data_IF_745522962289
#
_entry.id   IF_745522962289
#
_cell.length_a   1.000
_cell.length_b   1.000
_cell.length_c   1.000
_cell.angle_alpha   90.00
_cell.angle_beta   90.00
_cell.angle_gamma   90.00
#
_symmetry.space_group_name_H-M   'P 1'
#
loop_
_entity.id
_entity.type
_entity.pdbx_description
1 polymer ?
#
# COMPACT_ATOMS: atom_id res chain seq x y z
N UNK A 1 -43.22 -20.66 44.41
CA UNK A 1 -42.79 -20.17 43.21
C UNK A 1 -43.62 -20.37 42.23
N UNK A 2 -44.24 -19.76 41.22
CA UNK A 2 -45.33 -19.16 40.28
C UNK A 2 -44.49 -20.41 38.98
N UNK A 3 -44.91 -21.71 38.22
CA UNK A 3 -44.72 -22.11 37.38
C UNK A 3 -44.60 -21.58 35.99
N UNK A 4 -45.73 -20.59 36.16
CA UNK A 4 -45.43 -19.61 35.35
C UNK A 4 -44.26 -18.37 35.11
N UNK A 5 -43.86 -18.09 36.03
CA UNK A 5 -42.33 -17.41 36.35
C UNK A 5 -41.53 -17.80 35.70
N UNK A 6 -41.12 -18.95 36.61
CA UNK A 6 -40.26 -19.82 36.28
C UNK A 6 -39.90 -20.02 34.27
N UNK A 7 -40.79 -20.53 33.58
CA UNK A 7 -41.22 -20.68 32.45
C UNK A 7 -40.57 -19.55 31.16
N UNK A 8 -40.82 -18.33 31.47
CA UNK A 8 -40.61 -17.01 31.34
C UNK A 8 -39.19 -16.39 31.23
N UNK A 9 -38.49 -16.85 32.60
CA UNK A 9 -37.68 -16.56 32.62
C UNK A 9 -36.77 -17.19 31.99
N UNK A 10 -36.99 -18.74 31.70
CA UNK A 10 -36.05 -19.65 30.66
C UNK A 10 -36.17 -19.04 29.44
N UNK A 11 -37.31 -18.78 28.98
CA UNK A 11 -37.62 -18.48 27.21
C UNK A 11 -36.55 -17.08 27.06
N UNK A 12 -36.70 -16.33 28.23
CA UNK A 12 -35.93 -14.97 28.06
C UNK A 12 -34.17 -15.59 27.98
N UNK A 13 -33.95 -16.32 28.62
CA UNK A 13 -32.52 -16.68 29.02
C UNK A 13 -32.24 -17.44 27.66
N UNK A 14 -32.94 -18.33 27.05
CA UNK A 14 -32.46 -18.38 25.92
C UNK A 14 -32.63 -17.72 24.76
N UNK A 15 -33.25 -17.01 24.54
CA UNK A 15 -33.18 -15.33 23.74
C UNK A 15 -32.02 -14.78 23.32
N UNK A 16 -31.79 -14.75 24.67
CA UNK A 16 -30.34 -14.01 25.00
C UNK A 16 -29.19 -14.52 24.23
N UNK A 17 -28.82 -15.66 24.98
CA UNK A 17 -27.90 -16.38 24.67
C UNK A 17 -27.89 -16.74 22.84
N UNK A 18 -29.15 -17.13 22.26
CA UNK A 18 -29.27 -16.99 20.80
C UNK A 18 -29.29 -16.00 20.60
N UNK A 19 -29.26 -14.50 20.56
CA UNK A 19 -28.68 -13.46 20.00
C UNK A 19 -27.36 -13.14 20.44
N UNK A 20 -26.85 -13.49 21.86
CA UNK A 20 -25.50 -13.47 21.57
C UNK A 20 -24.30 -14.20 21.12
N UNK A 21 -24.78 -15.71 21.10
CA UNK A 21 -24.36 -16.35 20.19
C UNK A 21 -24.45 -15.74 18.55
N UNK A 22 -25.39 -15.58 18.02
CA UNK A 22 -25.65 -14.66 17.01
C UNK A 22 -24.92 -13.53 16.37
N UNK A 23 -24.41 -12.81 17.84
CA UNK A 23 -23.71 -11.57 17.31
C UNK A 23 -22.42 -12.22 17.43
N UNK A 24 -21.98 -13.21 18.07
CA UNK A 24 -20.43 -13.39 18.15
C UNK A 24 -20.28 -13.88 17.10
N UNK A 25 -21.26 -14.34 16.16
CA UNK A 25 -20.76 -15.18 14.60
C UNK A 25 -20.92 -14.19 13.51
N UNK A 26 -21.52 -12.95 13.59
CA UNK A 26 -21.62 -11.99 12.47
C UNK A 26 -20.42 -11.28 13.07
N UNK A 27 -19.40 -11.32 13.99
CA UNK A 27 -17.88 -10.85 13.65
C UNK A 27 -17.35 -11.67 12.73
N UNK A 28 -17.19 -11.39 11.03
CA UNK A 28 -16.37 -11.14 10.02
C UNK A 28 -15.00 -11.06 10.59
N UNK A 29 -14.12 -12.36 10.83
CA UNK A 29 -12.56 -12.27 10.74
C UNK A 29 -12.38 -11.40 9.53
N UNK A 30 -12.29 -10.28 9.46
CA UNK A 30 -11.94 -9.87 7.89
C UNK A 30 -10.13 -10.90 8.02
N UNK A 31 -10.41 -11.83 7.13
CA UNK A 31 -9.02 -12.78 6.78
C UNK A 31 -8.57 -11.33 6.24
N UNK A 32 -7.80 -11.03 6.69
CA UNK A 32 -6.33 -10.19 6.50
C UNK A 32 -5.37 -11.35 6.02
N UNK A 33 -5.59 -11.35 4.88
CA UNK A 33 -4.23 -12.20 3.94
C UNK A 33 -3.24 -11.20 4.41
N UNK A 34 -2.80 -12.13 5.45
CA UNK A 34 -0.98 -12.25 5.45
C UNK A 34 -0.12 -12.23 4.36
N UNK A 35 -0.11 -11.53 3.76
CA UNK A 35 1.19 -11.39 2.52
C UNK A 35 2.28 -11.14 3.02
N UNK A 36 2.88 -12.28 3.88
CA UNK A 36 4.07 -12.58 4.29
C UNK A 36 5.20 -13.33 3.31
N UNK A 37 5.65 -11.78 2.37
CA UNK A 37 7.01 -12.02 1.21
C UNK A 37 7.99 -12.59 2.41
N UNK A 38 8.37 -13.43 2.98
CA UNK A 38 9.43 -13.76 4.21
C UNK A 38 9.37 -13.14 5.26
N UNK A 39 9.95 -12.33 5.69
CA UNK A 39 9.83 -11.46 6.60
C UNK A 39 9.47 -10.06 6.21
N UNK A 40 8.87 -9.56 5.26
CA UNK A 40 8.46 -8.15 4.76
C UNK A 40 7.50 -8.36 4.72
N UNK A 41 6.39 -8.09 5.62
CA UNK A 41 4.98 -7.82 5.66
C UNK A 41 4.63 -6.84 4.25
N UNK A 42 3.85 -6.61 3.28
CA UNK A 42 3.15 -6.08 2.65
C UNK A 42 1.72 -5.31 2.83
N UNK A 43 1.02 -5.86 3.75
CA UNK A 43 -0.05 -6.16 3.61
C UNK A 43 -0.73 -4.32 3.97
N UNK A 44 0.43 -3.02 4.47
CA UNK A 44 -0.21 -2.17 4.38
C UNK A 44 0.19 -1.34 3.03
N UNK A 45 1.22 -2.08 2.02
CA UNK A 45 1.40 -1.72 0.96
C UNK A 45 0.55 -1.17 -0.36
N UNK A 46 0.50 -0.76 -1.31
CA UNK A 46 -0.21 -0.71 -2.45
C UNK A 46 -0.90 -1.92 -2.56
N UNK A 47 -2.22 -2.20 -3.42
CA UNK A 47 -2.34 -3.29 -3.89
C UNK A 47 -1.58 -3.61 -4.71
N UNK A 48 -1.40 -5.02 -4.89
CA UNK A 48 -0.73 -5.61 -5.99
C UNK A 48 -0.45 -5.41 -7.60
N UNK A 49 0.44 -4.75 -8.28
CA UNK A 49 0.59 -4.21 -9.90
C UNK A 49 1.00 -6.14 -10.17
N UNK A 50 0.54 -6.41 -11.48
CA UNK A 50 1.12 -6.96 -12.08
C UNK A 50 -0.11 -8.48 -11.65
N UNK A 51 0.32 -9.94 -12.15
CA UNK A 51 0.35 -10.96 -11.31
C UNK A 51 0.17 -11.45 -9.96
N UNK A 52 -1.05 -11.44 -9.03
CA UNK A 52 -0.89 -11.74 -8.17
C UNK A 52 -0.47 -13.05 -7.35
N UNK A 53 -0.42 -13.92 -8.52
CA UNK A 53 0.37 -15.27 -8.10
C UNK A 53 2.35 -15.61 -8.92
N UNK A 54 2.60 -14.35 -9.32
CA UNK A 54 4.05 -14.12 -9.43
C UNK A 54 4.78 -14.66 -8.20
N UNK A 55 5.56 -15.57 -8.49
CA UNK A 55 6.76 -15.91 -7.34
C UNK A 55 7.53 -14.90 -6.94
N UNK A 56 8.20 -13.97 -7.50
CA UNK A 56 8.45 -12.80 -7.12
C UNK A 56 7.86 -11.45 -7.24
N UNK A 57 8.67 -11.13 -6.16
CA UNK A 57 7.36 -9.55 -5.80
C UNK A 57 8.71 -8.25 -5.36
N UNK A 58 8.31 -7.44 -5.95
CA UNK A 58 9.15 -6.34 -5.99
C UNK A 58 8.47 -5.49 -4.99
N UNK A 59 9.48 -5.04 -3.95
CA UNK A 59 8.90 -4.14 -3.00
C UNK A 59 9.86 -2.96 -2.90
N UNK A 60 9.06 -1.73 -3.45
CA UNK A 60 9.40 -0.70 -3.52
C UNK A 60 9.30 0.03 -2.47
N UNK A 61 10.33 0.67 -1.34
CA UNK A 61 10.06 1.86 -0.39
C UNK A 61 10.65 2.80 -1.01
N UNK A 62 9.29 3.91 -1.06
CA UNK A 62 9.41 4.98 -1.87
C UNK A 62 9.05 6.63 -1.26
N UNK A 63 8.97 7.67 -1.65
CA UNK A 63 8.66 8.84 -1.02
C UNK A 63 8.10 10.06 -2.69
N UNK A 64 7.15 10.26 -2.25
CA UNK A 64 6.58 10.86 -3.72
C UNK A 64 6.86 12.08 -4.13
N UNK A 65 8.29 12.48 -3.09
CA UNK A 65 8.94 13.88 -3.14
C UNK A 65 10.50 13.84 -3.31
N UNK A 66 10.66 12.08 -3.30
CA UNK A 66 12.31 12.38 -3.94
C UNK A 66 12.72 11.80 -5.11
N UNK A 67 13.74 13.29 -5.92
CA UNK A 67 13.92 12.92 -6.68
C UNK A 67 14.67 11.35 -7.69
N UNK A 68 15.42 10.54 -6.84
CA UNK A 68 15.67 9.89 -7.01
C UNK A 68 14.35 8.76 -7.44
N UNK A 69 13.51 8.46 -6.58
CA UNK A 69 12.26 7.41 -6.85
C UNK A 69 11.67 8.21 -8.46
N UNK A 70 11.43 9.53 -8.37
CA UNK A 70 11.33 10.17 -9.81
C UNK A 70 12.06 9.51 -11.21
N UNK A 71 13.55 9.69 -10.82
CA UNK A 71 14.24 8.75 -11.69
C UNK A 71 14.49 7.48 -12.04
N UNK A 72 14.06 6.89 -11.27
CA UNK A 72 13.73 5.11 -11.45
C UNK A 72 12.68 4.74 -11.57
N UNK A 73 11.21 5.69 -11.84
CA UNK A 73 10.08 5.66 -11.79
C UNK A 73 10.59 6.06 -13.30
N UNK A 74 10.86 7.00 -13.87
CA UNK A 74 10.93 7.16 -15.94
C UNK A 74 12.44 6.97 -16.39
N UNK A 75 12.72 6.23 -15.69
CA UNK A 75 14.22 5.56 -16.69
C UNK A 75 14.27 4.14 -16.57
N UNK A 76 14.04 3.25 -15.03
CA UNK A 76 14.37 2.32 -14.82
C UNK A 76 13.24 1.34 -15.23
N UNK A 77 12.26 1.63 -13.96
CA UNK A 77 11.00 1.15 -13.96
C UNK A 77 9.84 0.62 -15.17
N UNK A 78 10.22 1.29 -16.71
CA UNK A 78 9.57 0.90 -17.58
C UNK A 78 9.98 -0.48 -18.25
N UNK A 79 11.58 -0.33 -17.87
CA UNK A 79 12.23 -1.79 -18.74
C UNK A 79 12.07 -2.83 -17.85
N UNK A 80 11.60 -2.74 -16.38
CA UNK A 80 11.89 -3.73 -15.82
C UNK A 80 10.29 -4.09 -15.68
N UNK A 81 9.38 -3.47 -15.80
CA UNK A 81 7.96 -4.10 -15.97
C UNK A 81 7.59 -4.84 -17.12
N UNK A 82 7.87 -4.05 -18.65
CA UNK A 82 8.03 -4.84 -19.55
C UNK A 82 8.43 -5.95 -19.43
N UNK A 83 9.86 -6.30 -19.07
CA UNK A 83 10.32 -7.87 -18.92
C UNK A 83 9.99 -8.60 -17.87
N UNK A 84 9.79 -8.29 -16.45
CA UNK A 84 9.12 -8.97 -15.65
C UNK A 84 7.77 -9.12 -15.19
N UNK A 85 6.84 -7.79 -14.92
CA UNK A 85 5.87 -7.54 -14.11
C UNK A 85 4.60 -7.98 -15.41
N UNK A 86 4.65 -7.25 -16.64
CA UNK A 86 3.74 -7.33 -17.26
C UNK A 86 4.00 -8.90 -18.21
N UNK A 87 4.94 -9.72 -18.25
CA UNK A 87 5.23 -11.03 -18.37
C UNK A 87 4.69 -11.85 -17.31
N UNK A 88 4.48 -11.13 -16.26
CA UNK A 88 3.90 -12.42 -14.94
C UNK A 88 5.02 -13.00 -14.22
N UNK A 89 5.94 -13.02 -14.63
CA UNK A 89 7.35 -13.34 -14.28
C UNK A 89 7.38 -12.41 -11.92
N UNK A 90 7.34 -11.30 -12.21
CA UNK A 90 7.17 -10.69 -10.89
C UNK A 90 5.63 -9.90 -10.63
N UNK A 91 5.35 -9.74 -9.74
CA UNK A 91 4.73 -8.06 -8.98
C UNK A 91 5.30 -7.14 -8.42
N UNK A 92 4.85 -6.34 -8.28
CA UNK A 92 4.88 -5.06 -7.55
C UNK A 92 4.26 -4.76 -6.39
N UNK A 93 4.95 -3.91 -5.31
CA UNK A 93 4.26 -3.61 -4.39
C UNK A 93 5.35 -2.20 -4.16
N UNK A 94 4.47 -0.87 -3.54
CA UNK A 94 5.04 0.19 -3.23
C UNK A 94 4.53 -0.17 -2.27
N UNK A 95 5.50 0.68 -0.95
CA UNK A 95 5.11 0.91 0.56
C UNK A 95 5.88 2.63 0.81
N UNK A 96 5.04 3.09 1.33
CA UNK A 96 6.11 4.16 1.76
C UNK A 96 7.04 4.76 2.51
N UNK A 97 7.90 5.44 2.53
CA UNK A 97 9.45 5.88 2.99
C UNK A 97 8.66 7.37 3.23
N UNK A 98 7.97 7.62 3.57
CA UNK A 98 7.12 9.08 3.36
C UNK A 98 8.34 10.53 4.19
N UNK A 99 9.05 10.77 4.08
CA UNK A 99 9.87 11.19 5.47
C UNK A 99 10.96 12.73 4.93
N UNK A 100 10.87 13.11 3.30
CA UNK A 100 11.41 14.31 3.06
C UNK A 100 10.96 15.58 2.89
N UNK A 101 9.88 15.70 3.23
CA UNK A 101 9.27 16.97 3.43
C UNK A 101 7.86 17.01 4.23
N UNK A 102 7.19 17.70 4.52
CA UNK A 102 5.67 17.94 5.07
C UNK A 102 5.08 17.32 3.86
N UNK A 103 5.10 17.67 2.76
CA UNK A 103 3.93 17.23 1.90
C UNK A 103 3.81 15.42 1.57
N UNK A 104 5.33 14.80 2.17
CA UNK A 104 5.40 13.67 1.64
C UNK A 104 4.26 12.53 2.79
N UNK A 105 4.04 12.97 3.43
CA UNK A 105 2.82 12.19 4.45
C UNK A 105 1.95 11.91 3.35
N UNK A 106 1.51 13.22 3.16
CA UNK A 106 0.15 13.63 2.62
C UNK A 106 -0.63 12.92 1.36
N UNK A 107 0.65 13.31 0.17
CA UNK A 107 1.00 12.40 -1.32
C UNK A 107 0.88 11.14 -0.84
N UNK A 108 1.69 10.30 0.43
CA UNK A 108 1.24 9.07 -0.01
C UNK A 108 -0.36 8.64 0.62
N UNK A 109 -0.89 9.73 1.53
CA UNK A 109 -2.28 9.36 2.50
C UNK A 109 -3.26 9.61 0.75
N UNK A 110 -2.74 10.40 0.19
CA UNK A 110 -4.06 10.54 -1.23
C UNK A 110 -3.94 9.36 -2.01
N UNK A 111 -2.58 8.57 -2.06
CA UNK A 111 -2.94 7.30 -3.18
C UNK A 111 -3.57 6.35 -2.69
N UNK A 112 -3.61 6.18 -1.61
CA UNK A 112 -4.66 5.09 -0.46
C UNK A 112 -6.14 5.62 -0.57
N UNK A 113 -6.33 7.16 -0.74
CA UNK A 113 -7.66 7.92 -0.34
C UNK A 113 -7.75 7.18 -2.06
N UNK A 114 -7.39 7.79 -3.36
CA UNK A 114 -7.69 7.11 -4.85
C UNK A 114 -7.77 5.57 -4.88
N UNK A 115 -7.14 4.59 -4.01
CA UNK A 115 -7.25 2.86 -4.03
C UNK A 115 -8.75 3.07 -3.33
N UNK A 116 -9.32 3.42 -2.47
CA UNK A 116 -10.76 3.14 -2.00
C UNK A 116 -11.70 3.39 -3.60
N UNK A 117 -11.55 3.71 -4.59
CA UNK A 117 -11.82 4.44 -5.56
C UNK A 117 -11.28 3.19 -6.93
N UNK A 118 -10.44 2.37 -6.61
CA UNK A 118 -9.71 1.68 -7.49
C UNK A 118 -8.46 1.81 -8.74
N UNK A 119 -8.43 3.33 -8.18
CA UNK A 119 -7.29 4.30 -8.89
C UNK A 119 -6.23 4.45 -8.04
N UNK A 120 -5.41 3.44 -7.32
CA UNK A 120 -4.24 3.55 -6.53
C UNK A 120 -2.94 3.83 -7.78
N UNK A 121 -3.23 3.02 -8.42
CA UNK A 121 -1.83 2.90 -9.80
C UNK A 121 -2.01 4.36 -10.64
N UNK A 122 -3.05 4.80 -10.95
CA UNK A 122 -3.32 5.75 -11.69
C UNK A 122 -2.94 7.16 -11.10
N UNK A 123 -3.04 7.49 -9.73
CA UNK A 123 -2.93 8.43 -8.90
C UNK A 123 -0.99 8.19 -8.60
N UNK A 124 -0.60 6.83 -8.59
CA UNK A 124 0.74 7.19 -7.77
C UNK A 124 1.47 7.03 -9.23
N UNK A 125 0.91 7.09 -10.75
CA UNK A 125 1.75 7.10 -11.44
C UNK A 125 1.44 8.69 -11.70
N UNK A 126 0.44 9.38 -11.63
CA UNK A 126 0.55 10.77 -11.68
C UNK A 126 1.15 11.99 -10.90
N UNK A 127 0.93 11.04 -9.76
CA UNK A 127 2.08 11.54 -8.84
C UNK A 127 3.43 12.17 -9.04
N UNK A 128 3.88 10.82 -9.50
CA UNK A 128 5.44 10.51 -10.34
C UNK A 128 5.36 11.55 -11.64
N UNK A 129 4.51 11.70 -12.47
CA UNK A 129 4.44 12.37 -13.26
C UNK A 129 4.46 13.96 -13.39
N UNK A 130 3.32 14.24 -12.02
CA UNK A 130 3.64 16.22 -11.34
C UNK A 130 4.87 16.20 -10.38
N UNK A 131 5.83 15.15 -10.64
CA UNK A 131 6.70 15.65 -9.24
C UNK A 131 7.86 16.46 -10.07
N UNK A 132 7.83 17.64 -9.05
CA UNK A 132 8.62 18.45 -9.21
C UNK A 132 10.47 18.40 -8.77
N UNK A 133 11.43 19.48 -8.89
CA UNK A 133 12.33 18.88 -8.58
C UNK A 133 12.96 19.13 -6.68
N UNK A 134 11.55 20.18 -6.47
CA UNK A 134 12.30 20.85 -5.02
C UNK A 134 10.61 20.60 -4.29
N UNK A 135 11.63 19.45 -3.33
CA UNK A 135 10.96 19.24 -1.87
C UNK A 135 9.65 20.17 -1.05
N UNK A 136 8.47 20.28 -0.98
CA UNK A 136 7.76 21.06 0.02
C UNK A 136 8.16 22.55 -0.89
N UNK A 137 7.47 22.81 -2.42
CA UNK A 137 7.07 23.78 -2.97
C UNK A 137 5.55 23.79 -3.54
N UNK A 138 5.13 22.98 -2.49
CA UNK A 138 3.84 23.17 -3.26
C UNK A 138 2.84 22.10 -3.92
N UNK A 139 4.47 21.63 -5.07
CA UNK A 139 3.19 20.81 -5.85
C UNK A 139 2.67 19.67 -4.93
N UNK A 140 2.94 18.76 -3.94
CA UNK A 140 2.25 17.63 -3.27
C UNK A 140 1.40 18.23 -2.16
N UNK A 141 0.47 19.77 -2.56
CA UNK A 141 -0.04 19.90 -1.03
C UNK A 141 -1.24 19.44 -1.50
N UNK A 142 -2.14 20.02 -0.04
CA UNK A 142 -3.55 19.23 -0.12
C UNK A 142 -4.13 19.45 -1.36
N UNK A 143 -4.20 21.00 -1.71
CA UNK A 143 -5.14 21.48 -3.28
C UNK A 143 -4.73 21.16 -4.34
N UNK A 144 -3.53 20.51 -4.52
CA UNK A 144 -2.86 20.38 -5.63
C UNK A 144 -2.96 18.41 -5.51
N UNK A 145 -2.90 17.79 -4.91
CA UNK A 145 -3.39 16.49 -4.69
C UNK A 145 -5.09 16.43 -4.99
N UNK A 146 -5.82 17.05 -4.34
CA UNK A 146 -7.02 16.83 -5.03
C UNK A 146 -7.58 17.49 -6.31
N UNK A 147 -6.27 18.22 -6.98
CA UNK A 147 -6.93 18.66 -8.46
C UNK A 147 -6.15 17.35 -9.45
N UNK A 148 -5.29 16.29 -8.92
CA UNK A 148 -5.02 15.58 -9.64
C UNK A 148 -5.92 14.76 -9.46
N UNK A 149 -6.76 14.55 -8.24
CA UNK A 149 -7.80 13.17 -8.11
C UNK A 149 -8.82 13.62 -8.79
N UNK A 150 -9.72 14.77 -8.85
CA UNK A 150 -10.28 15.34 -9.92
C UNK A 150 -10.29 14.93 -11.69
N UNK A 151 -8.62 15.53 -12.31
CA UNK A 151 -7.81 15.21 -13.30
C UNK A 151 -7.91 14.24 -13.88
N UNK A 152 -8.19 13.04 -12.94
CA UNK A 152 -8.45 11.20 -12.87
C UNK A 152 -9.51 10.60 -12.29
N UNK A 153 -10.90 11.86 -12.65
CA UNK A 153 -12.11 11.53 -12.67
C UNK A 153 -12.94 10.60 -11.46
N UNK A 154 -11.92 10.70 -10.49
CA UNK A 154 -12.35 10.32 -9.06
C UNK A 154 -13.70 11.04 -8.41
N UNK A 155 -14.35 10.32 -7.73
CA UNK A 155 -15.29 11.18 -6.57
C UNK A 155 -14.83 11.89 -5.87
N UNK A 156 -15.08 13.16 -5.67
CA UNK A 156 -14.70 14.15 -4.94
C UNK A 156 -14.74 14.15 -3.76
N UNK A 157 -16.60 13.93 -3.27
CA UNK A 157 -16.58 14.09 -2.02
C UNK A 157 -16.11 12.49 -1.25
N UNK A 158 -15.89 11.82 -1.70
CA UNK A 158 -15.69 10.70 -1.48
C UNK A 158 -13.80 10.72 -1.02
N UNK A 159 -13.26 11.32 -2.16
CA UNK A 159 -11.66 11.85 -2.08
C UNK A 159 -11.12 12.78 -0.82
N UNK A 160 -11.84 13.79 -0.60
CA UNK A 160 -11.85 14.48 -0.10
C UNK A 160 -12.09 14.54 1.78
N UNK A 161 -13.55 13.74 1.83
CA UNK A 161 -13.54 13.42 3.03
C UNK A 161 -12.54 12.16 3.60
N UNK A 162 -12.05 11.14 2.72
CA UNK A 162 -10.84 10.74 3.00
C UNK A 162 -9.18 11.25 3.32
N UNK A 163 -8.82 12.50 2.18
CA UNK A 163 -7.68 13.18 2.38
C UNK A 163 -7.92 14.07 3.75
N UNK A 164 -8.57 14.84 4.13
CA UNK A 164 -9.12 16.03 5.27
C UNK A 164 -9.09 15.20 6.16
N UNK A 165 -10.04 13.92 6.78
CA UNK A 165 -9.85 12.97 7.62
C UNK A 165 -8.37 12.93 8.05
N UNK A 166 -7.33 12.43 7.06
CA UNK A 166 -6.33 11.77 7.45
C UNK A 166 -6.49 10.08 7.58
N UNK A 167 -7.65 9.23 6.92
CA UNK A 167 -7.90 8.30 7.12
C UNK A 167 -7.00 6.54 6.58
N UNK A 168 -5.87 7.59 6.09
CA UNK A 168 -4.17 6.42 6.15
C UNK A 168 -2.97 7.14 6.67
N UNK A 169 -3.56 8.39 7.53
CA UNK A 169 -2.20 8.62 8.31
C UNK A 169 -1.60 7.46 8.68
N UNK A 170 -2.30 5.94 9.57
CA UNK A 170 -1.69 5.38 10.33
C UNK A 170 -1.05 4.50 9.45
N UNK A 171 -1.53 4.01 8.38
CA UNK A 171 -1.49 3.09 7.57
C UNK A 171 0.28 3.52 6.57
N UNK A 172 0.45 5.04 6.66
CA UNK A 172 1.61 5.52 6.25
C UNK A 172 2.30 5.73 7.42
N UNK A 173 2.23 6.03 8.39
CA UNK A 173 3.08 5.29 9.64
C UNK A 173 3.64 4.01 10.21
N UNK A 174 3.10 3.07 9.83
CA UNK A 174 3.28 2.07 9.68
C UNK A 174 4.34 1.47 8.50
N UNK A 175 3.84 1.89 7.53
CA UNK A 175 4.70 1.73 6.61
C UNK A 175 6.72 2.19 6.90
N UNK A 176 6.60 3.21 7.18
CA UNK A 176 7.56 3.80 7.35
C UNK A 176 8.56 3.59 8.69
N UNK A 177 7.28 2.83 9.52
CA UNK A 177 8.55 1.90 10.54
C UNK A 177 8.64 0.57 9.94
N UNK A 178 8.07 0.00 8.85
CA UNK A 178 8.51 -1.35 8.28
C UNK A 178 9.91 -0.63 7.95
N UNK A 179 9.67 -0.01 7.20
CA UNK A 179 10.81 0.02 6.34
C UNK A 179 12.25 0.69 7.20
N UNK A 180 11.90 1.40 8.27
CA UNK A 180 13.15 1.42 9.03
C UNK A 180 13.64 0.40 10.13
N UNK A 181 12.16 -0.63 10.38
CA UNK A 181 12.91 -2.15 10.80
C UNK A 181 13.78 -3.08 10.02
N UNK A 182 13.22 -2.60 8.21
CA UNK A 182 14.07 -3.56 7.79
C UNK A 182 15.48 -2.93 6.73
N UNK A 183 15.39 -1.64 7.78
CA UNK A 183 16.85 -0.87 7.38
C UNK A 183 16.72 0.41 6.10
N UNK A 184 15.65 -0.03 5.80
CA UNK A 184 15.67 1.42 4.46
C UNK A 184 15.73 2.35 4.90
N UNK A 185 16.70 3.20 5.01
CA UNK A 185 17.35 4.64 5.35
C UNK A 185 17.45 5.67 4.25
N UNK A 186 16.90 5.16 3.19
CA UNK A 186 16.47 6.25 1.82
C UNK A 186 15.85 5.77 1.00
N UNK A 187 15.78 6.38 0.21
CA UNK A 187 14.81 6.08 -1.08
C UNK A 187 15.24 6.13 -2.46
N UNK A 188 14.72 5.78 -3.71
CA UNK A 188 14.27 4.36 -3.27
C UNK A 188 14.99 3.00 -2.46
N UNK A 189 14.35 2.48 -1.78
CA UNK A 189 15.17 0.92 -1.52
C UNK A 189 14.15 -0.08 -1.78
N UNK A 190 14.74 -0.89 -2.37
CA UNK A 190 13.67 -2.37 -3.15
C UNK A 190 14.22 -3.36 -2.37
N UNK A 191 13.24 -4.06 -2.13
CA UNK A 191 14.03 -5.57 -1.69
C UNK A 191 12.79 -6.49 -2.62
N UNK A 192 13.65 -7.25 -3.15
CA UNK A 192 13.38 -8.35 -4.18
C UNK A 192 13.23 -9.93 -3.48
N UNK A 193 11.94 -10.12 -3.15
CA UNK A 193 11.57 -11.30 -2.64
C UNK A 193 11.29 -12.73 -3.96
N UNK A 194 12.26 -13.48 -3.72
CA UNK A 194 12.43 -14.83 -4.50
C UNK A 194 10.97 -15.46 -3.87
N UNK A 195 10.83 -16.82 -4.50
CA UNK A 195 9.98 -17.76 -4.24
C UNK A 195 10.13 -18.95 -3.17
N UNK A 196 11.47 -18.43 -2.41
CA UNK A 196 11.99 -19.40 -1.36
C UNK A 196 12.23 -18.59 -0.39
N UNK A 197 11.45 -17.18 -0.49
CA UNK A 197 11.52 -16.17 0.61
C UNK A 197 12.76 -15.70 0.67
N UNK A 198 13.37 -15.74 0.21
CA UNK A 198 14.86 -15.71 -0.53
C UNK A 198 14.93 -13.61 -0.83
N UNK A 199 15.62 -13.34 0.04
CA UNK A 199 15.54 -11.86 -0.11
C UNK A 199 16.84 -10.85 -0.72
N UNK A 200 17.26 -9.90 -1.90
CA UNK A 200 17.83 -9.01 -2.05
C UNK A 200 17.59 -7.84 -1.78
N UNK A 201 18.43 -6.94 -1.37
CA UNK A 201 17.97 -5.47 -1.37
C UNK A 201 18.86 -4.57 -2.49
N UNK A 202 18.15 -3.57 -2.67
CA UNK A 202 18.60 -2.79 -3.56
C UNK A 202 18.61 -1.33 -3.08
N UNK A 203 19.25 -0.58 -3.43
CA UNK A 203 19.51 0.82 -2.59
C UNK A 203 19.80 2.20 -3.68
N UNK A 204 18.91 2.85 -3.61
CA UNK A 204 18.52 3.94 -4.66
C UNK A 204 18.00 3.77 -6.22
N UNK A 205 18.49 4.73 -6.93
CA UNK A 205 17.90 4.08 -8.59
C UNK A 205 18.41 3.56 -9.29
N UNK A 206 18.58 2.05 -8.88
CA UNK A 206 19.40 1.37 -9.81
C UNK A 206 19.40 1.22 -11.11
N UNK A 207 20.15 1.14 -12.21
CA UNK A 207 20.18 0.78 -13.23
C UNK A 207 19.14 -0.30 -13.85
N UNK A 208 18.46 -0.62 -14.95
CA UNK A 208 17.95 -2.43 -15.20
C UNK A 208 18.80 -3.20 -15.26
N UNK A 209 20.17 -3.07 -15.98
CA UNK A 209 21.57 -4.33 -15.36
C UNK A 209 20.90 -4.51 -14.01
N UNK A 210 21.03 -3.71 -12.70
CA UNK A 210 21.03 -4.61 -12.04
C UNK A 210 20.00 -5.32 -11.12
N UNK A 211 18.82 -5.17 -11.71
CA UNK A 211 17.60 -5.29 -11.40
C UNK A 211 17.12 -6.90 -12.44
N UNK A 212 17.91 -6.40 -13.81
CA UNK A 212 18.26 -7.72 -14.23
C UNK A 212 18.86 -8.52 -13.49
N UNK A 213 20.02 -8.58 -13.13
CA UNK A 213 21.23 -9.73 -12.48
C UNK A 213 20.10 -10.64 -11.44
N UNK A 214 18.93 -9.65 -10.58
CA UNK A 214 18.44 -9.88 -9.37
C UNK A 214 17.48 -11.11 -9.75
N UNK A 215 16.34 -10.19 -10.71
CA UNK A 215 15.49 -10.73 -11.07
C UNK A 215 15.90 -12.03 -11.75
N UNK A 216 16.48 -12.13 -12.95
CA UNK A 216 17.26 -13.49 -13.30
C UNK A 216 17.83 -14.71 -12.63
N UNK A 217 18.40 -14.32 -11.23
CA UNK A 217 18.98 -15.15 -10.10
C UNK A 217 17.73 -15.62 -9.68
N UNK A 218 16.54 -15.24 -9.65
CA UNK A 218 15.15 -15.82 -8.64
C UNK A 218 14.93 -16.86 -9.48
N UNK A 219 14.57 -16.68 -11.04
CA UNK A 219 13.20 -17.61 -11.81
C UNK A 219 13.78 -19.30 -12.00
#
# INVERSE_FOLDING_TARGET
MNKKGILVGIVISIVIISVIVAYSSSVETENFDVRAHGMISTTMGSSILGNPSAQITIVEFGDYQCHQCYNWFHNTKPTVFQNYVDTGKANFVFMDLAFLGRDSPIAAQASYCAEDQEKYWDYHNQLYTAQESQVDNGWANSERLKAFAFGLGLDMELFDDCLDSGKYAKRVQYNIAEAKKLGANGTPTFFIVGPDGQQQKLVGAQPYSVFKQVLDSMI
#
